data_IF_233528611603
#
_entry.id   IF_233528611603
#
_cell.length_a   1.000
_cell.length_b   1.000
_cell.length_c   1.000
_cell.angle_alpha   90.00
_cell.angle_beta   90.00
_cell.angle_gamma   90.00
#
_symmetry.space_group_name_H-M   'P 1'
#
loop_
_entity.id
_entity.type
_entity.pdbx_description
1 polymer ?
#
# COMPACT_ATOMS: atom_id res chain seq x y z
N UNK A 1 -9.10 17.69 0.46
CA UNK A 1 -7.65 18.13 0.85
C UNK A 1 -6.84 18.70 -0.75
N UNK A 2 -6.89 19.86 -0.74
CA UNK A 2 -5.35 20.05 -1.77
C UNK A 2 -5.72 20.84 -3.25
N UNK A 3 -6.50 21.14 -3.42
CA UNK A 3 -6.89 22.13 -5.08
C UNK A 3 -6.33 23.59 -4.64
N UNK A 4 -7.33 23.80 -3.76
CA UNK A 4 -7.12 25.67 -2.94
C UNK A 4 -5.81 25.60 -2.54
N UNK A 5 -4.86 24.55 -2.16
CA UNK A 5 -3.44 24.96 -1.63
C UNK A 5 -2.53 24.94 -2.31
N UNK A 6 -3.31 23.90 -3.56
CA UNK A 6 -2.29 24.22 -4.66
C UNK A 6 -2.39 25.36 -5.73
N UNK A 7 -3.82 26.13 -5.54
CA UNK A 7 -4.19 27.48 -6.28
C UNK A 7 -3.51 28.37 -5.22
N UNK A 8 -3.00 28.16 -3.86
CA UNK A 8 -2.08 28.97 -3.13
C UNK A 8 -0.94 29.35 -3.39
N UNK A 9 -0.59 27.97 -3.68
CA UNK A 9 1.46 27.74 -4.07
C UNK A 9 1.24 28.41 -5.64
N UNK A 10 0.81 28.45 -6.23
CA UNK A 10 0.71 29.13 -7.71
C UNK A 10 0.66 30.38 -7.66
N UNK A 11 -0.22 30.70 -6.51
CA UNK A 11 -0.15 32.15 -6.51
C UNK A 11 1.51 32.78 -6.17
N UNK A 12 2.08 32.03 -4.78
CA UNK A 12 2.85 32.35 -3.91
C UNK A 12 4.29 32.24 -5.90
N UNK A 13 4.02 31.08 -6.58
CA UNK A 13 5.17 31.13 -7.36
C UNK A 13 5.18 32.37 -8.17
N UNK A 14 3.70 32.27 -9.18
CA UNK A 14 3.62 33.38 -10.20
C UNK A 14 3.65 34.65 -9.53
N UNK A 15 3.74 35.12 -8.12
CA UNK A 15 4.29 36.50 -8.16
C UNK A 15 2.92 37.17 -7.42
N UNK A 16 1.83 36.38 -8.26
CA UNK A 16 0.57 37.19 -7.63
C UNK A 16 -0.81 36.63 -8.13
N UNK A 17 -2.01 37.25 -7.76
CA UNK A 17 -3.48 36.25 -8.21
C UNK A 17 -4.14 36.86 -9.75
N UNK A 18 -2.89 37.84 -9.99
CA UNK A 18 -3.63 38.55 -11.39
C UNK A 18 -3.04 37.27 -12.40
N UNK A 19 -1.82 37.23 -12.28
CA UNK A 19 -0.96 36.13 -12.78
C UNK A 19 -1.26 35.28 -13.01
N UNK A 20 -1.94 34.76 -12.28
CA UNK A 20 -2.33 33.36 -11.85
C UNK A 20 -4.22 33.10 -12.65
N UNK A 21 -4.59 34.33 -12.55
CA UNK A 21 -6.04 34.34 -13.07
C UNK A 21 -6.41 34.33 -14.51
N UNK A 22 -5.02 34.93 -15.13
CA UNK A 22 -4.73 34.91 -16.66
C UNK A 22 -4.50 33.88 -17.42
N UNK A 23 -3.66 32.77 -16.61
CA UNK A 23 -3.27 31.31 -17.05
C UNK A 23 -4.53 30.85 -16.86
N UNK A 24 -5.31 30.91 -15.73
CA UNK A 24 -6.91 30.21 -15.54
C UNK A 24 -7.88 30.83 -16.35
N UNK A 25 -7.80 32.03 -17.20
CA UNK A 25 -8.43 32.53 -17.74
C UNK A 25 -10.11 33.18 -17.10
N UNK A 26 -9.67 33.36 -15.79
CA UNK A 26 -9.99 33.92 -15.10
C UNK A 26 -10.46 35.36 -14.39
N UNK A 27 -10.98 36.23 -13.98
CA UNK A 27 -10.75 37.34 -13.29
C UNK A 27 -9.88 37.38 -12.06
N UNK A 28 -8.83 38.39 -11.64
CA UNK A 28 -8.34 38.55 -10.67
C UNK A 28 -8.95 38.65 -9.15
N UNK A 29 -10.28 38.93 -9.74
CA UNK A 29 -10.94 39.02 -8.37
C UNK A 29 -12.01 37.71 -8.14
N UNK A 30 -12.28 37.23 -9.37
CA UNK A 30 -12.94 35.60 -8.99
C UNK A 30 -11.78 34.73 -8.35
N UNK A 31 -10.43 34.19 -8.35
CA UNK A 31 -9.53 34.20 -7.74
C UNK A 31 -9.06 34.38 -6.40
N UNK A 32 -9.35 35.34 -6.55
CA UNK A 32 -9.45 36.08 -4.77
C UNK A 32 -10.83 35.66 -4.04
N UNK A 33 -11.72 35.30 -4.47
CA UNK A 33 -13.28 34.82 -4.12
C UNK A 33 -12.81 33.64 -3.30
N UNK A 34 -12.39 32.89 -4.40
CA UNK A 34 -12.10 31.08 -4.40
C UNK A 34 -11.44 30.89 -3.39
N UNK A 35 -10.21 31.85 -3.12
CA UNK A 35 -9.25 31.59 -2.46
C UNK A 35 -10.03 32.20 -0.41
N UNK A 36 -10.51 33.39 -0.37
CA UNK A 36 -11.33 33.33 0.60
C UNK A 36 -12.99 32.63 0.95
N UNK A 37 -13.17 31.94 -0.02
CA UNK A 37 -14.20 30.88 0.35
C UNK A 37 -15.72 32.01 0.10
N UNK A 38 -15.60 32.92 -0.42
CA UNK A 38 -16.75 33.64 -0.91
C UNK A 38 -17.12 33.74 -2.20
N UNK A 39 -16.94 32.19 -2.93
CA UNK A 39 -17.19 32.71 -4.78
C UNK A 39 -18.57 31.74 -3.97
N UNK A 40 -19.73 32.31 -5.07
CA UNK A 40 -20.66 31.63 -5.02
C UNK A 40 -21.40 31.05 -5.91
N UNK A 41 -20.88 30.96 -6.91
CA UNK A 41 -20.92 30.09 -8.09
C UNK A 41 -19.93 28.45 -8.21
N UNK A 42 -20.27 27.48 -9.11
CA UNK A 42 -20.03 26.15 -8.84
C UNK A 42 -18.08 26.71 -9.01
N UNK A 43 -17.72 26.01 -8.30
CA UNK A 43 -15.63 25.83 -8.45
C UNK A 43 -14.82 24.71 -9.03
N UNK A 44 -16.04 23.98 -9.48
CA UNK A 44 -15.56 22.75 -10.01
C UNK A 44 -15.02 22.84 -11.55
N UNK A 45 -15.33 24.05 -12.47
CA UNK A 45 -14.53 24.64 -13.65
C UNK A 45 -13.13 25.47 -13.10
N UNK A 46 -13.12 25.86 -11.81
CA UNK A 46 -11.52 26.42 -11.56
C UNK A 46 -10.53 26.04 -11.15
N UNK A 47 -11.40 24.32 -10.23
CA UNK A 47 -10.66 23.42 -9.84
C UNK A 47 -10.35 22.16 -11.04
N UNK A 48 -10.85 22.26 -12.15
CA UNK A 48 -10.32 21.23 -13.47
C UNK A 48 -9.46 21.99 -14.12
N UNK A 49 -9.38 23.40 -14.41
CA UNK A 49 -8.22 23.94 -14.58
C UNK A 49 -7.11 24.17 -13.89
N UNK A 50 -7.22 24.59 -12.64
CA UNK A 50 -6.12 24.26 -11.37
C UNK A 50 -5.29 22.98 -11.48
N UNK A 51 -6.32 21.65 -11.38
CA UNK A 51 -5.50 20.47 -11.80
C UNK A 51 -5.07 20.29 -13.67
N UNK A 52 -5.20 20.96 -14.20
CA UNK A 52 -5.03 20.60 -15.55
C UNK A 52 -3.52 21.20 -15.87
N UNK A 53 -3.45 22.66 -15.36
CA UNK A 53 -2.11 23.67 -15.04
C UNK A 53 -1.48 23.41 -14.21
N UNK A 54 -1.94 22.48 -12.64
CA UNK A 54 -1.09 22.82 -11.50
C UNK A 54 -1.10 21.14 -11.02
N UNK A 55 -1.69 20.82 -11.37
CA UNK A 55 -1.98 19.11 -11.11
C UNK A 55 -0.80 18.05 -11.30
N UNK A 56 -0.17 18.17 -12.84
CA UNK A 56 0.63 17.70 -13.32
C UNK A 56 2.46 18.21 -12.97
N UNK A 57 2.74 17.30 -12.01
CA UNK A 57 4.18 17.46 -11.82
C UNK A 57 4.25 18.05 -10.66
N UNK A 58 5.03 17.56 -9.62
CA UNK A 58 5.86 18.18 -8.52
C UNK A 58 6.44 19.54 -9.26
N UNK A 59 5.92 21.19 -8.78
CA UNK A 59 7.02 22.20 -9.18
C UNK A 59 8.25 21.58 -8.19
N UNK A 60 8.95 21.02 -9.86
CA UNK A 60 10.59 21.08 -9.40
C UNK A 60 10.76 22.70 -9.58
N UNK A 61 11.23 23.52 -8.18
CA UNK A 61 12.46 24.26 -8.22
C UNK A 61 13.45 23.36 -9.01
N UNK A 62 13.49 24.59 -10.23
CA UNK A 62 15.02 24.13 -10.91
C UNK A 62 16.33 24.73 -10.19
N UNK A 63 16.96 23.80 -10.13
CA UNK A 63 18.55 23.61 -9.44
C UNK A 63 19.14 24.38 -10.78
N UNK A 64 19.49 25.43 -10.22
CA UNK A 64 20.21 26.56 -11.00
C UNK A 64 21.72 25.40 -11.18
N UNK A 65 22.45 26.10 -12.25
CA UNK A 65 23.62 25.33 -12.89
C UNK A 65 24.68 25.67 -12.06
N UNK A 66 25.97 24.91 -11.39
CA UNK A 66 26.75 24.99 -10.80
C UNK A 66 26.08 24.50 -9.26
N UNK A 67 25.15 24.18 -8.51
CA UNK A 67 24.14 24.27 -7.77
C UNK A 67 23.65 22.61 -7.52
N UNK A 68 23.69 21.88 -6.15
CA UNK A 68 22.95 20.70 -6.10
C UNK A 68 22.30 20.94 -4.99
N UNK A 69 21.13 19.75 -5.06
CA UNK A 69 20.33 19.96 -3.93
C UNK A 69 20.93 19.27 -2.53
N UNK A 70 20.82 19.32 -1.41
CA UNK A 70 21.33 18.38 -0.46
C UNK A 70 20.31 17.61 0.58
N UNK A 71 20.28 16.94 1.70
CA UNK A 71 19.02 16.48 2.14
C UNK A 71 18.45 16.82 2.86
N UNK A 72 18.77 18.14 3.04
CA UNK A 72 17.40 18.69 4.13
C UNK A 72 16.72 20.03 3.04
N UNK A 73 17.11 19.80 1.71
CA UNK A 73 16.59 20.56 0.55
C UNK A 73 17.21 22.10 0.27
N UNK A 74 18.46 22.26 0.72
CA UNK A 74 19.41 23.60 0.35
C UNK A 74 20.31 23.44 -0.75
N UNK A 75 20.39 24.31 -1.23
CA UNK A 75 21.04 24.71 -2.84
C UNK A 75 22.49 24.37 -1.84
N UNK A 76 23.68 24.01 -2.31
CA UNK A 76 24.70 24.15 -2.24
C UNK A 76 25.71 24.46 -3.89
N UNK A 77 26.50 25.02 -3.63
CA UNK A 77 27.53 25.13 -4.94
C UNK A 77 28.02 23.70 -4.89
N UNK A 78 28.49 23.46 -6.14
CA UNK A 78 28.99 22.01 -6.40
C UNK A 78 30.67 22.48 -5.77
N UNK A 79 31.26 23.70 -5.81
CA UNK A 79 32.62 23.71 -5.82
C UNK A 79 32.86 23.61 -3.72
N UNK A 80 31.65 23.58 -3.33
CA UNK A 80 31.44 23.41 -1.82
C UNK A 80 31.49 22.25 -1.37
N UNK A 81 30.71 21.62 -2.14
CA UNK A 81 30.79 19.77 -1.95
C UNK A 81 32.44 19.13 -1.97
N UNK A 82 32.78 18.16 -1.34
CA UNK A 82 33.66 17.70 -1.52
C UNK A 82 33.53 16.54 -2.26
N UNK A 83 34.73 16.29 -3.09
CA UNK A 83 34.77 15.08 -4.14
C UNK A 83 34.39 13.80 -4.22
N UNK A 84 34.74 13.29 -2.25
CA UNK A 84 34.26 12.14 -2.38
C UNK A 84 32.71 12.02 -2.15
N UNK A 85 31.97 13.20 -1.89
CA UNK A 85 30.75 13.02 -1.59
C UNK A 85 29.67 13.71 -3.04
N UNK A 86 30.34 13.94 -3.83
CA UNK A 86 29.97 13.77 -5.38
C UNK A 86 30.26 12.66 -6.26
N UNK A 87 31.73 12.18 -5.89
CA UNK A 87 31.81 10.39 -6.36
C UNK A 87 30.65 9.47 -5.59
N UNK A 88 30.43 9.97 -4.67
CA UNK A 88 29.27 8.94 -4.15
C UNK A 88 28.08 9.25 -4.36
N UNK A 89 27.42 9.95 -4.14
CA UNK A 89 26.10 10.59 -5.23
C UNK A 89 26.20 10.11 -6.67
N UNK A 90 26.91 10.02 -7.49
CA UNK A 90 26.69 9.89 -8.84
C UNK A 90 26.81 8.57 -8.56
N UNK A 91 27.90 7.51 -8.18
CA UNK A 91 27.37 6.07 -7.90
C UNK A 91 26.44 5.51 -7.28
N UNK A 92 25.83 6.29 -6.60
CA UNK A 92 24.57 5.87 -5.80
C UNK A 92 23.14 6.68 -7.10
N UNK A 93 23.20 7.26 -7.71
CA UNK A 93 22.74 7.96 -8.63
C UNK A 93 22.31 6.70 -9.61
N UNK A 94 23.95 6.31 -10.83
CA UNK A 94 24.08 4.97 -11.38
C UNK A 94 23.49 3.86 -11.00
N UNK A 95 23.37 3.37 -9.60
CA UNK A 95 23.41 1.87 -9.32
C UNK A 95 21.59 2.69 -9.01
N UNK A 96 21.15 3.03 -8.65
CA UNK A 96 19.57 3.69 -8.64
C UNK A 96 18.95 3.56 -10.38
N UNK A 97 19.28 4.39 -10.96
CA UNK A 97 19.45 4.02 -12.25
C UNK A 97 19.30 2.71 -13.12
N UNK A 98 20.23 2.05 -12.69
CA UNK A 98 19.83 0.40 -13.31
C UNK A 98 18.91 -0.17 -12.48
N UNK A 99 18.89 -0.23 -10.95
CA UNK A 99 17.94 -0.62 -10.19
C UNK A 99 16.19 -0.26 -10.77
N UNK A 100 15.99 1.06 -11.26
CA UNK A 100 14.63 1.30 -11.77
C UNK A 100 14.39 0.75 -12.81
N UNK A 101 15.67 0.39 -13.78
CA UNK A 101 15.01 -0.46 -14.88
C UNK A 101 15.08 -1.77 -15.02
N UNK A 102 15.63 -2.56 -13.55
CA UNK A 102 15.28 -3.98 -13.08
C UNK A 102 14.10 -3.67 -12.40
N UNK A 103 13.52 -2.84 -12.19
CA UNK A 103 11.95 -2.65 -11.61
C UNK A 103 11.34 -2.39 -12.67
N UNK A 104 11.03 -1.88 -13.46
CA UNK A 104 10.01 -1.60 -14.30
C UNK A 104 10.40 -2.95 -14.76
N UNK A 105 11.20 -3.82 -15.79
CA UNK A 105 11.11 -4.88 -16.45
C UNK A 105 10.03 -6.14 -15.38
N UNK A 106 10.20 -5.99 -13.83
CA UNK A 106 9.61 -6.77 -13.26
C UNK A 106 8.69 -6.34 -12.80
N UNK A 107 7.65 -5.06 -13.15
CA UNK A 107 6.36 -4.95 -13.11
C UNK A 107 5.74 -5.29 -14.04
N UNK A 108 6.68 -4.76 -15.14
CA UNK A 108 5.81 -5.04 -16.65
C UNK A 108 5.62 -6.60 -16.55
N UNK A 109 6.36 -7.25 -16.40
CA UNK A 109 6.31 -8.56 -16.26
C UNK A 109 5.75 -9.29 -15.45
N UNK A 110 5.18 -8.97 -14.01
CA UNK A 110 4.16 -9.17 -13.15
C UNK A 110 2.49 -8.89 -14.05
N UNK A 111 2.49 -7.84 -14.80
CA UNK A 111 1.72 -7.23 -15.27
C UNK A 111 0.87 -8.08 -15.82
N UNK A 112 1.79 -8.00 -17.34
CA UNK A 112 1.29 -9.32 -18.24
C UNK A 112 1.16 -10.59 -17.81
N UNK A 113 2.08 -10.83 -16.81
CA UNK A 113 1.93 -12.88 -16.18
C UNK A 113 0.48 -12.76 -15.83
N UNK A 114 -0.18 -11.46 -14.96
CA UNK A 114 -1.32 -11.42 -14.57
C UNK A 114 -2.62 -11.43 -14.78
N UNK A 115 -2.34 -10.85 -16.25
CA UNK A 115 -3.35 -10.44 -17.57
C UNK A 115 -3.38 -12.01 -17.86
N UNK A 116 -2.64 -12.36 -18.50
CA UNK A 116 -2.09 -13.70 -19.63
C UNK A 116 -3.02 -15.05 -18.69
N UNK A 117 -2.65 -14.85 -17.35
CA UNK A 117 -2.82 -16.50 -16.36
C UNK A 117 -5.04 -15.95 -16.58
N UNK A 118 -4.89 -14.91 -16.26
CA UNK A 118 -6.69 -14.20 -16.10
C UNK A 118 -7.07 -15.30 -17.74
N UNK A 119 -6.53 -14.34 -18.76
CA UNK A 119 -7.22 -14.79 -19.91
C UNK A 119 -7.10 -16.24 -20.19
N UNK A 120 -6.05 -17.14 -19.70
CA UNK A 120 -5.98 -18.37 -20.01
C UNK A 120 -7.04 -19.13 -19.43
N UNK A 121 -7.54 -18.79 -17.85
CA UNK A 121 -8.51 -19.45 -16.98
C UNK A 121 -9.85 -19.19 -17.90
N UNK A 122 -10.16 -18.03 -18.12
CA UNK A 122 -11.36 -17.57 -18.67
C UNK A 122 -11.82 -18.68 -19.92
N UNK A 123 -10.77 -18.48 -20.85
CA UNK A 123 -10.89 -19.59 -22.07
C UNK A 123 -11.32 -20.83 -21.43
N UNK A 124 -10.49 -21.39 -20.33
CA UNK A 124 -10.39 -22.89 -20.09
C UNK A 124 -12.22 -22.75 -19.21
N UNK A 125 -12.52 -21.84 -18.72
CA UNK A 125 -13.79 -21.74 -17.75
C UNK A 125 -15.14 -21.92 -18.99
N UNK A 126 -14.97 -21.06 -20.31
CA UNK A 126 -15.76 -20.76 -21.34
C UNK A 126 -16.15 -22.27 -21.74
N UNK A 127 -14.93 -22.97 -22.23
CA UNK A 127 -15.26 -24.75 -22.24
C UNK A 127 -16.21 -25.32 -21.50
N UNK A 128 -16.20 -24.71 -20.27
CA UNK A 128 -17.26 -25.85 -20.10
C UNK A 128 -18.68 -24.85 -19.45
N UNK A 129 -18.87 -23.75 -19.99
CA UNK A 129 -20.08 -22.80 -19.99
C UNK A 129 -20.12 -22.05 -18.76
N UNK A 130 -18.85 -22.25 -18.06
CA UNK A 130 -18.71 -21.15 -16.33
C UNK A 130 -17.96 -20.35 -16.39
N UNK A 131 -19.01 -19.12 -16.02
CA UNK A 131 -18.05 -17.76 -15.92
C UNK A 131 -16.92 -18.03 -14.39
N UNK A 132 -15.93 -17.79 -14.58
CA UNK A 132 -14.99 -17.38 -13.43
C UNK A 132 -14.67 -16.04 -12.88
N UNK A 133 -16.06 -15.57 -12.11
CA UNK A 133 -16.17 -14.01 -11.79
C UNK A 133 -15.24 -13.76 -11.05
N UNK A 134 -14.35 -12.90 -11.32
CA UNK A 134 -13.03 -12.58 -10.77
C UNK A 134 -12.04 -13.81 -9.68
N UNK A 135 -11.39 -13.43 -10.40
CA UNK A 135 -10.48 -15.17 -10.10
C UNK A 135 -9.72 -14.95 -8.36
N UNK A 136 -10.46 -15.30 -7.11
CA UNK A 136 -10.24 -15.47 -6.07
C UNK A 136 -9.75 -16.80 -6.00
N UNK A 137 -8.16 -16.87 -5.45
CA UNK A 137 -8.13 -19.04 -5.12
C UNK A 137 -6.83 -19.14 -6.23
N UNK A 138 -6.20 -19.88 -5.48
CA UNK A 138 -4.98 -20.50 -5.55
C UNK A 138 -5.01 -20.98 -6.76
N UNK A 139 -4.12 -21.20 -8.15
CA UNK A 139 -4.07 -21.75 -8.97
C UNK A 139 -2.79 -22.14 -9.69
N UNK A 140 -2.40 -23.26 -9.69
CA UNK A 140 -1.25 -23.83 -10.16
C UNK A 140 -1.52 -24.67 -12.16
N UNK A 141 -0.75 -23.88 -12.90
CA UNK A 141 -0.55 -24.43 -13.99
C UNK A 141 0.89 -24.75 -14.32
N UNK A 142 0.63 -26.19 -14.79
CA UNK A 142 2.17 -26.83 -15.27
C UNK A 142 2.34 -26.89 -16.40
N UNK A 143 3.14 -26.91 -17.42
CA UNK A 143 3.57 -27.31 -18.69
C UNK A 143 3.01 -28.38 -18.51
N UNK A 144 2.90 -29.05 -20.18
CA UNK A 144 2.66 -30.19 -21.17
C UNK A 144 3.54 -31.20 -20.53
N UNK A 145 5.04 -30.76 -20.82
CA UNK A 145 5.84 -32.21 -20.45
C UNK A 145 6.39 -31.91 -18.75
N UNK A 146 5.02 -31.18 -17.94
CA UNK A 146 5.63 -31.42 -16.60
C UNK A 146 7.13 -30.28 -16.26
N UNK A 147 8.02 -29.89 -16.80
CA UNK A 147 9.29 -28.90 -16.93
C UNK A 147 9.00 -27.86 -15.76
N UNK A 148 7.99 -26.92 -16.02
CA UNK A 148 7.58 -25.61 -15.75
C UNK A 148 6.43 -25.91 -14.94
N UNK A 149 6.34 -24.74 -13.52
CA UNK A 149 4.88 -24.20 -12.80
C UNK A 149 4.53 -23.30 -12.81
N UNK A 150 3.91 -22.65 -13.10
CA UNK A 150 3.23 -20.90 -12.41
C UNK A 150 2.11 -21.28 -11.55
N UNK A 151 2.63 -20.86 -10.25
CA UNK A 151 1.30 -20.97 -9.20
C UNK A 151 1.05 -19.33 -8.87
N UNK A 152 -0.07 -19.27 -8.59
CA UNK A 152 -0.91 -17.86 -8.68
C UNK A 152 -0.64 -18.44 -6.98
N UNK A 153 -0.71 -17.52 -6.04
CA UNK A 153 -1.21 -17.29 -4.49
C UNK A 153 -1.93 -16.10 -4.12
N UNK A 154 -3.45 -16.23 -3.81
CA UNK A 154 -4.04 -14.80 -3.24
C UNK A 154 -4.20 -15.18 -1.58
N UNK A 155 -3.59 -14.17 -1.21
CA UNK A 155 -3.58 -14.08 0.27
C UNK A 155 -4.68 -12.58 0.67
N UNK A 156 -5.89 -13.41 0.82
CA UNK A 156 -6.32 -11.81 2.06
C UNK A 156 -5.70 -11.23 3.16
N UNK A 157 -6.41 -9.93 2.91
CA UNK A 157 -5.78 -9.18 4.31
C UNK A 157 -6.77 -9.02 5.07
N UNK A 158 -6.68 -9.42 6.26
CA UNK A 158 -7.70 -9.91 7.64
C UNK A 158 -7.53 -8.30 8.25
N UNK A 159 -8.55 -7.75 8.79
CA UNK A 159 -8.66 -6.01 9.85
C UNK A 159 -9.60 -7.09 10.63
N UNK A 160 -9.81 -6.11 11.53
CA UNK A 160 -10.81 -6.40 12.86
C UNK A 160 -11.77 -4.72 12.89
N UNK A 161 -13.20 -4.93 12.86
CA UNK A 161 -14.03 -3.99 12.85
C UNK A 161 -14.55 -3.38 14.33
N UNK A 162 -14.94 -2.68 14.59
CA UNK A 162 -15.32 -2.33 16.04
C UNK A 162 -15.79 -3.26 17.11
N UNK A 163 -16.53 -4.28 16.48
CA UNK A 163 -16.65 -5.28 17.37
C UNK A 163 -15.79 -5.86 17.82
N UNK A 164 -14.64 -5.90 17.69
CA UNK A 164 -13.45 -6.37 18.24
C UNK A 164 -13.10 -5.70 20.13
N UNK A 165 -14.14 -4.11 20.18
CA UNK A 165 -13.69 -3.93 21.31
C UNK A 165 -14.44 -4.19 21.68
N UNK A 166 -15.53 -4.83 21.61
CA UNK A 166 -16.69 -5.44 22.40
C UNK A 166 -16.41 -7.27 22.72
N UNK A 167 -15.52 -7.33 22.31
CA UNK A 167 -15.19 -9.13 22.23
C UNK A 167 -13.85 -8.76 23.26
N UNK A 168 -12.85 -7.60 23.35
CA UNK A 168 -11.61 -7.32 24.55
C UNK A 168 -12.66 -6.87 25.90
N UNK A 169 -13.73 -6.36 25.73
CA UNK A 169 -14.30 -6.31 27.14
C UNK A 169 -14.99 -7.25 27.99
N UNK A 170 -15.76 -8.07 27.04
CA UNK A 170 -15.89 -9.21 27.15
C UNK A 170 -15.05 -10.35 28.01
N UNK A 171 -14.15 -10.39 27.39
CA UNK A 171 -12.48 -10.79 27.65
C UNK A 171 -12.13 -10.22 29.63
N UNK A 172 -11.90 -9.08 29.53
CA UNK A 172 -11.97 -8.35 30.85
C UNK A 172 -12.54 -8.47 31.43
N UNK A 173 -13.69 -8.86 31.35
CA UNK A 173 -14.67 -9.27 32.82
C UNK A 173 -14.59 -10.79 33.06
N UNK A 174 -14.42 -11.40 32.13
CA UNK A 174 -13.86 -13.03 32.19
C UNK A 174 -13.01 -12.91 33.26
N UNK A 175 -11.91 -12.15 32.69
CA UNK A 175 -10.16 -12.46 33.75
C UNK A 175 -10.41 -11.51 34.81
N UNK A 176 -11.23 -10.87 34.77
CA UNK A 176 -11.70 -10.02 36.67
C UNK A 176 -12.78 -10.99 37.20
N UNK A 177 -13.31 -12.18 36.93
CA UNK A 177 -14.49 -12.77 37.77
C UNK A 177 -12.89 -14.47 38.15
N UNK A 178 -11.94 -14.62 37.02
CA UNK A 178 -11.25 -15.30 37.44
C UNK A 178 -10.58 -15.16 38.43
N UNK A 179 -10.27 -15.26 40.13
CA UNK A 179 -10.02 -15.46 40.95
C UNK A 179 -9.44 -16.39 41.77
N UNK A 180 -7.75 -16.40 40.84
CA UNK A 180 -6.87 -17.24 41.24
C UNK A 180 -5.37 -17.20 41.24
N UNK A 181 -4.59 -16.32 41.41
CA UNK A 181 -3.26 -16.70 41.23
C UNK A 181 -2.25 -16.71 40.29
N UNK A 182 -3.06 -17.41 38.95
CA UNK A 182 -2.73 -17.66 37.73
C UNK A 182 -2.93 -16.68 36.66
N UNK A 183 -3.97 -15.81 37.23
CA UNK A 183 -4.58 -14.41 36.01
C UNK A 183 -3.68 -13.42 36.00
N UNK A 184 -2.69 -13.19 36.11
CA UNK A 184 -1.69 -12.45 35.95
C UNK A 184 -0.48 -12.75 34.88
N UNK A 185 -0.52 -13.79 34.80
CA UNK A 185 -0.06 -14.15 33.67
C UNK A 185 -0.54 -14.54 32.39
N UNK A 186 -2.00 -14.97 32.52
CA UNK A 186 -3.29 -15.02 31.59
C UNK A 186 -3.25 -14.00 30.56
N UNK A 187 -3.30 -12.88 31.61
CA UNK A 187 -3.87 -11.25 31.68
C UNK A 187 -2.44 -10.46 30.62
N UNK A 188 -1.53 -10.78 31.17
CA UNK A 188 -0.62 -10.16 30.16
C UNK A 188 -0.08 -10.99 29.10
N UNK A 189 -0.95 -12.26 28.52
CA UNK A 189 -1.07 -12.84 27.08
C UNK A 189 -2.25 -12.50 26.61
N UNK A 190 -3.40 -12.26 26.92
CA UNK A 190 -4.19 -11.39 26.28
C UNK A 190 -4.15 -9.99 25.93
N UNK A 191 -3.50 -9.21 26.91
CA UNK A 191 -3.12 -7.75 26.59
C UNK A 191 -2.04 -7.93 25.55
N UNK A 192 -1.20 -8.54 25.56
CA UNK A 192 -0.35 -9.45 24.28
C UNK A 192 -1.28 -8.96 23.13
N UNK A 193 -2.44 -10.00 23.05
CA UNK A 193 -2.79 -10.47 21.94
C UNK A 193 -3.37 -9.23 21.05
N UNK A 194 -3.96 -8.47 22.17
CA UNK A 194 -4.42 -7.20 21.76
C UNK A 194 -3.93 -5.76 21.51
N UNK A 195 -2.02 -5.90 21.55
CA UNK A 195 -0.92 -5.00 21.26
C UNK A 195 -1.40 -4.49 19.67
N UNK A 196 -1.59 -3.23 19.83
CA UNK A 196 -1.14 -2.77 17.63
C UNK A 196 0.36 -2.53 18.00
N UNK A 197 0.58 -2.84 16.48
CA UNK A 197 1.81 -2.43 15.43
C UNK A 197 2.07 -1.12 15.44
N UNK A 198 3.17 -0.73 15.11
CA UNK A 198 3.96 0.97 15.35
C UNK A 198 2.42 1.61 14.39
N UNK A 199 2.05 0.67 13.26
CA UNK A 199 0.94 1.33 12.20
C UNK A 199 -0.64 1.75 12.90
N UNK A 200 -0.78 1.22 14.06
CA UNK A 200 -1.56 0.96 14.78
C UNK A 200 -2.44 0.20 14.55
N UNK A 201 -2.28 -1.46 13.66
CA UNK A 201 -3.01 -2.66 14.17
C UNK A 201 -2.74 -3.50 14.39
N UNK A 202 -3.85 -4.70 14.85
CA UNK A 202 -4.23 -4.97 15.23
C UNK A 202 -3.19 -6.90 14.83
N UNK A 203 -2.99 -7.53 15.38
CA UNK A 203 -2.34 -8.79 14.55
C UNK A 203 -3.30 -9.88 15.29
N UNK A 204 -4.12 -9.87 13.64
CA UNK A 204 -4.86 -10.81 13.51
C UNK A 204 -4.98 -12.34 14.10
N UNK A 205 -3.34 -12.87 13.46
CA UNK A 205 -2.65 -13.85 14.33
C UNK A 205 -2.89 -14.18 15.58
N UNK A 206 -2.72 -13.35 16.50
CA UNK A 206 -2.41 -12.84 17.88
C UNK A 206 -4.03 -13.01 18.19
N UNK A 207 -4.93 -12.34 18.08
CA UNK A 207 -6.32 -12.56 18.27
C UNK A 207 -7.03 -13.78 17.83
N UNK A 208 -6.58 -14.32 16.59
CA UNK A 208 -7.47 -15.41 16.40
C UNK A 208 -6.69 -16.74 17.18
N UNK A 209 -6.00 -16.59 17.81
CA UNK A 209 -4.81 -17.54 18.73
C UNK A 209 -5.73 -18.07 19.89
N UNK A 210 -6.49 -16.66 20.12
CA UNK A 210 -7.34 -16.84 21.75
C UNK A 210 -8.45 -17.85 21.45
N UNK A 211 -8.88 -18.04 20.30
CA UNK A 211 -9.89 -18.80 19.81
C UNK A 211 -9.59 -20.59 20.13
N UNK A 212 -8.07 -20.62 19.89
CA UNK A 212 -7.36 -22.27 20.19
C UNK A 212 -7.95 -22.40 21.83
N UNK A 213 -8.08 -21.56 22.78
CA UNK A 213 -7.91 -22.15 24.06
C UNK A 213 -9.51 -22.62 24.31
N UNK A 214 -9.34 -23.74 24.84
CA UNK A 214 -10.78 -24.29 24.97
C UNK A 214 -11.52 -23.90 26.71
N UNK A 215 -11.91 -22.94 26.91
CA UNK A 215 -12.12 -22.38 28.42
C UNK A 215 -13.83 -22.21 27.88
N UNK A 216 -14.26 -23.18 28.80
CA UNK A 216 -15.78 -23.58 29.19
C UNK A 216 -16.40 -22.40 30.13
N UNK A 217 -16.41 -20.78 29.51
CA UNK A 217 -16.70 -20.41 30.09
C UNK A 217 -18.36 -19.44 29.27
N UNK A 218 -19.08 -19.04 29.36
CA UNK A 218 -20.03 -18.71 28.68
C UNK A 218 -19.54 -17.10 28.33
N UNK A 219 -19.10 -16.40 28.88
CA UNK A 219 -18.57 -15.18 28.32
C UNK A 219 -17.66 -15.22 27.33
N UNK A 220 -16.66 -16.02 27.65
CA UNK A 220 -15.31 -16.29 26.95
C UNK A 220 -16.05 -16.54 25.04
N UNK A 221 -16.66 -18.03 25.53
CA UNK A 221 -17.58 -18.19 24.09
C UNK A 221 -18.01 -17.01 23.51
N UNK A 222 -18.63 -16.00 24.17
CA UNK A 222 -19.07 -15.02 23.39
C UNK A 222 -18.38 -14.03 23.23
N UNK A 223 -17.33 -13.96 23.58
CA UNK A 223 -16.24 -12.85 23.07
C UNK A 223 -14.99 -13.79 21.94
N UNK A 224 -15.35 -14.91 21.68
CA UNK A 224 -14.53 -15.90 20.90
C UNK A 224 -15.59 -15.68 19.53
N UNK A 225 -16.77 -15.65 19.63
CA UNK A 225 -18.02 -15.53 19.28
C UNK A 225 -18.10 -13.71 18.17
N UNK A 226 -17.42 -13.03 19.35
CA UNK A 226 -17.55 -11.42 18.77
C UNK A 226 -16.14 -11.17 18.12
N UNK A 227 -14.98 -12.00 18.36
CA UNK A 227 -13.75 -12.16 17.33
C UNK A 227 -13.90 -12.64 16.02
N UNK A 228 -14.77 -13.42 15.67
CA UNK A 228 -15.05 -14.17 14.61
C UNK A 228 -16.01 -13.18 13.97
N UNK A 229 -17.07 -12.50 14.31
CA UNK A 229 -17.63 -11.79 13.75
C UNK A 229 -17.07 -10.11 13.32
N UNK A 230 -16.67 -10.00 13.95
CA UNK A 230 -15.37 -8.75 13.58
C UNK A 230 -14.52 -8.73 12.51
N UNK A 231 -14.02 -10.21 12.22
CA UNK A 231 -12.67 -10.11 11.09
C UNK A 231 -13.69 -10.40 9.75
N UNK A 232 -12.54 -9.30 9.20
CA UNK A 232 -13.30 -8.56 7.90
C UNK A 232 -12.36 -8.49 6.76
N UNK A 233 -12.73 -9.41 5.73
CA UNK A 233 -11.64 -8.80 4.48
C UNK A 233 -11.05 -7.56 4.39
N UNK A 234 -10.17 -6.68 4.33
CA UNK A 234 -9.79 -5.26 3.93
C UNK A 234 -9.35 -5.41 2.48
N UNK A 235 -8.73 -6.44 1.99
CA UNK A 235 -7.94 -6.40 0.64
C UNK A 235 -7.58 -7.73 0.51
N UNK A 236 -7.20 -8.17 -0.69
CA UNK A 236 -6.06 -9.36 -1.19
C UNK A 236 -5.04 -8.42 -1.92
N UNK A 237 -3.96 -9.60 -1.66
CA UNK A 237 -2.66 -9.39 -2.47
C UNK A 237 -2.62 -11.20 -3.32
N UNK A 238 -2.47 -10.47 -4.64
CA UNK A 238 -1.95 -11.54 -5.11
C UNK A 238 -0.59 -11.76 -5.78
N UNK A 239 0.15 -13.37 -5.26
CA UNK A 239 1.68 -13.52 -5.50
C UNK A 239 1.92 -14.55 -6.35
N UNK A 240 2.86 -14.36 -7.58
CA UNK A 240 3.37 -15.25 -8.49
C UNK A 240 4.73 -15.99 -7.87
N UNK A 241 4.49 -17.42 -8.57
CA UNK A 241 5.45 -17.96 -8.09
C UNK A 241 5.77 -18.80 -9.23
N UNK A 242 7.24 -18.88 -9.89
CA UNK A 242 7.65 -19.54 -10.93
C UNK A 242 8.78 -20.54 -10.44
N UNK A 243 8.35 -22.06 -11.04
CA UNK A 243 9.59 -23.21 -10.96
C UNK A 243 9.84 -23.42 -11.85
N UNK A 244 11.02 -24.03 -12.39
CA UNK A 244 11.86 -25.46 -12.95
C UNK A 244 11.65 -26.87 -12.16
N UNK A 245 11.80 -27.66 -12.61
CA UNK A 245 12.06 -28.99 -12.47
C UNK A 245 13.37 -29.14 -12.47
N UNK A 246 13.91 -29.68 -11.53
CA UNK A 246 15.71 -29.72 -12.11
C UNK A 246 15.53 -31.47 -12.27
N UNK A 247 16.61 -32.19 -12.25
CA UNK A 247 16.97 -33.66 -12.97
C UNK A 247 16.91 -33.98 -11.92
N UNK A 248 16.72 -33.92 -10.72
CA UNK A 248 16.14 -34.63 -9.47
C UNK A 248 14.93 -35.14 -9.39
N UNK A 249 13.77 -34.34 -10.29
CA UNK A 249 12.69 -34.21 -10.33
C UNK A 249 11.80 -33.02 -9.21
N UNK A 250 12.58 -32.32 -8.69
CA UNK A 250 12.25 -31.56 -7.74
C UNK A 250 12.22 -30.17 -8.07
N UNK A 251 10.64 -29.38 -8.17
CA UNK A 251 10.54 -27.73 -8.31
C UNK A 251 11.35 -26.41 -7.66
N UNK A 252 12.48 -26.54 -8.31
CA UNK A 252 13.31 -25.15 -8.15
C UNK A 252 12.92 -23.70 -8.12
N UNK A 253 12.03 -22.65 -7.27
CA UNK A 253 11.88 -21.46 -7.97
C UNK A 253 12.69 -20.77 -8.73
N UNK A 254 12.38 -19.84 -9.64
CA UNK A 254 13.21 -19.66 -10.01
C UNK A 254 12.79 -18.14 -9.49
N UNK A 255 13.85 -17.24 -8.73
CA UNK A 255 14.02 -16.41 -7.92
C UNK A 255 13.82 -15.14 -8.57
N UNK A 256 13.14 -13.76 -8.34
CA UNK A 256 13.16 -12.98 -9.51
C UNK A 256 13.27 -11.39 -8.55
N UNK A 257 13.74 -11.89 -7.37
CA UNK A 257 14.11 -10.89 -5.96
C UNK A 257 15.82 -11.25 -6.05
N UNK A 258 16.41 -9.57 -5.77
CA UNK A 258 17.65 -9.77 -5.55
C UNK A 258 18.32 -10.19 -4.30
N UNK A 259 17.51 -10.40 -3.40
CA UNK A 259 18.09 -11.11 -2.38
C UNK A 259 18.28 -13.27 -2.34
N UNK A 260 17.21 -13.58 -3.45
CA UNK A 260 17.66 -14.94 -3.52
C UNK A 260 18.50 -15.33 -4.83
N UNK A 261 19.27 -14.40 -5.58
CA UNK A 261 19.97 -14.49 -6.82
C UNK A 261 21.28 -14.39 -6.60
#
# INVERSE_FOLDING_TARGET
>A
MEWTHLLRKAVAADGSQAAVARKLGYSSATISMVLAGTYKSSTEPIKTKVLEIYGGKQMQETVPDGYKRNGVGHLVPIEAIKDEDLARDDFVAEAVAKAKQVSKVVTEFKEQLSGDMEAFLDLAAEKYGVKLGGLRGNVTLTSFDGRYRILRAVSDQLDFDESLQAAKALIDECLREWTSGSDAKVRVLIDDAFQVDKQGRINAKRILGLRKLNIKDAKWERAMSAIGDSLTVTGSRTYFRIYERDAGGAYQQLPLDFSAV
#
